data_IF_043141538338
#
_entry.id   IF_043141538338
#
_cell.length_a   1.000
_cell.length_b   1.000
_cell.length_c   1.000
_cell.angle_alpha   90.00
_cell.angle_beta   90.00
_cell.angle_gamma   90.00
#
_symmetry.space_group_name_H-M   'P 1'
#
loop_
_entity.id
_entity.type
_entity.pdbx_description
1 polymer ?
#
# COMPACT_ATOMS: atom_id res chain seq x y z
N UNK A 1 -27.34 1.16 12.02
CA UNK A 1 -27.34 0.36 13.39
C UNK A 1 -28.63 1.54 13.45
N UNK A 2 -29.48 0.56 14.78
CA UNK A 2 -30.60 0.84 15.17
C UNK A 2 -30.52 2.32 16.16
N UNK A 3 -29.22 2.17 17.06
CA UNK A 3 -29.30 2.98 18.29
C UNK A 3 -28.95 4.77 17.89
N UNK A 4 -28.09 5.10 16.58
CA UNK A 4 -27.50 5.69 15.94
C UNK A 4 -28.42 6.54 14.32
N UNK A 5 -29.26 5.79 14.20
CA UNK A 5 -30.10 5.62 12.73
C UNK A 5 -29.46 5.77 11.82
N UNK A 6 -27.71 5.72 11.70
CA UNK A 6 -26.85 4.93 10.78
C UNK A 6 -27.71 3.89 9.45
N UNK A 7 -27.30 4.05 8.41
CA UNK A 7 -27.74 3.33 7.42
C UNK A 7 -26.36 2.40 7.56
N UNK A 8 -26.59 1.19 7.06
CA UNK A 8 -25.98 0.41 7.63
C UNK A 8 -25.85 -0.78 6.44
N UNK A 9 -24.85 -1.59 6.18
CA UNK A 9 -24.82 -2.50 4.84
C UNK A 9 -23.73 -3.76 5.40
N UNK A 10 -24.30 -5.11 5.63
CA UNK A 10 -23.56 -5.86 5.51
C UNK A 10 -22.90 -6.62 4.08
N UNK A 11 -21.27 -6.91 4.78
CA UNK A 11 -20.67 -7.12 3.89
C UNK A 11 -20.22 -8.87 3.70
N UNK A 12 -20.57 -9.54 2.75
CA UNK A 12 -20.57 -11.22 3.37
C UNK A 12 -18.86 -11.22 2.58
N UNK A 13 -18.08 -12.35 3.67
CA UNK A 13 -16.43 -12.48 3.06
C UNK A 13 -16.71 -13.89 2.90
N UNK A 14 -16.91 -14.49 1.72
CA UNK A 14 -16.54 -16.52 2.02
C UNK A 14 -15.78 -16.87 2.75
N UNK A 15 -15.85 -18.19 3.47
CA UNK A 15 -14.89 -18.36 4.32
C UNK A 15 -14.08 -19.61 3.31
N UNK A 16 -14.19 -19.88 2.03
CA UNK A 16 -13.97 -20.27 1.33
C UNK A 16 -13.20 -19.06 -0.34
N UNK A 17 -12.13 -19.83 -0.80
CA UNK A 17 -11.61 -19.00 -2.33
C UNK A 17 -11.20 -19.63 -2.85
N UNK A 18 -11.81 -20.97 -3.15
CA UNK A 18 -11.68 -22.00 -4.42
C UNK A 18 -12.89 -22.35 -4.69
N UNK A 19 -13.31 -21.99 -6.41
CA UNK A 19 -14.74 -22.07 -6.58
C UNK A 19 -14.88 -21.28 -7.84
N UNK A 20 -15.90 -20.92 -8.70
CA UNK A 20 -16.16 -20.11 -9.42
C UNK A 20 -17.50 -19.65 -8.37
N UNK A 21 -18.13 -20.38 -8.21
CA UNK A 21 -19.83 -20.20 -7.13
C UNK A 21 -18.73 -18.59 -6.37
N UNK A 22 -17.78 -19.25 -5.19
CA UNK A 22 -17.52 -18.39 -4.88
C UNK A 22 -16.79 -16.54 -5.28
N UNK A 23 -16.44 -17.10 -6.55
CA UNK A 23 -16.33 -15.05 -7.36
C UNK A 23 -17.34 -14.76 -7.33
N UNK A 24 -18.63 -15.31 -7.75
CA UNK A 24 -19.50 -14.85 -8.80
C UNK A 24 -20.05 -13.93 -6.98
N UNK A 25 -20.21 -14.99 -6.33
CA UNK A 25 -20.82 -13.92 -4.44
C UNK A 25 -20.34 -13.51 -4.33
N UNK A 26 -18.70 -13.24 -4.29
CA UNK A 26 -18.02 -12.02 -3.74
C UNK A 26 -18.10 -10.57 -4.97
N UNK A 27 -18.40 -11.05 -6.37
CA UNK A 27 -18.47 -9.76 -7.49
C UNK A 27 -20.15 -9.40 -6.98
N UNK A 28 -21.18 -9.84 -6.98
CA UNK A 28 -22.49 -9.48 -6.34
C UNK A 28 -22.50 -8.89 -5.08
N UNK A 29 -21.56 -9.27 -3.85
CA UNK A 29 -21.62 -8.47 -2.73
C UNK A 29 -20.98 -7.11 -2.75
N UNK A 30 -19.67 -7.03 -3.66
CA UNK A 30 -19.16 -5.84 -3.80
C UNK A 30 -20.06 -4.92 -4.78
N UNK A 31 -20.84 -5.47 -5.70
CA UNK A 31 -22.42 -4.79 -6.72
C UNK A 31 -23.23 -4.03 -5.68
N UNK A 32 -23.62 -5.35 -4.48
CA UNK A 32 -24.54 -4.65 -3.91
C UNK A 32 -23.93 -3.73 -2.95
N UNK A 33 -22.65 -3.61 -2.56
CA UNK A 33 -22.23 -2.85 -1.76
C UNK A 33 -22.16 -0.85 -2.53
N UNK A 34 -22.01 -1.32 -3.64
CA UNK A 34 -21.61 0.14 -4.66
C UNK A 34 -22.51 0.68 -4.52
N UNK A 35 -23.92 -0.49 -4.84
CA UNK A 35 -25.30 0.15 -5.01
C UNK A 35 -25.57 0.84 -3.71
N UNK A 36 -25.59 0.37 -2.53
CA UNK A 36 -25.20 0.82 -1.24
C UNK A 36 -25.29 2.26 -1.40
N UNK A 37 -23.87 2.51 -1.19
CA UNK A 37 -23.56 3.78 -1.37
C UNK A 37 -23.59 5.18 -2.03
N UNK A 38 -24.00 4.61 -3.44
CA UNK A 38 -24.87 5.28 -4.48
C UNK A 38 -25.75 5.51 -4.03
N UNK A 39 -26.94 4.81 -2.98
CA UNK A 39 -28.18 4.97 -3.22
C UNK A 39 -27.89 6.01 -1.46
N UNK A 40 -26.93 6.00 -0.38
CA UNK A 40 -26.85 7.20 0.17
C UNK A 40 -26.40 8.05 0.52
N UNK A 41 -25.29 8.19 -0.79
CA UNK A 41 -24.73 9.50 -1.27
C UNK A 41 -25.21 10.19 -2.46
N UNK A 42 -25.84 9.41 -3.26
CA UNK A 42 -26.96 10.11 -4.59
C UNK A 42 -26.32 10.27 -5.76
N UNK A 43 -24.43 9.91 -5.67
CA UNK A 43 -23.92 9.88 -6.46
C UNK A 43 -23.74 8.22 -6.92
N UNK A 44 -22.87 8.67 -8.76
CA UNK A 44 -22.82 7.50 -8.88
C UNK A 44 -21.35 7.11 -8.91
N UNK A 45 -21.28 5.91 -8.70
CA UNK A 45 -19.70 5.30 -8.55
C UNK A 45 -18.65 5.44 -9.66
N UNK A 46 -17.91 6.03 -9.63
CA UNK A 46 -16.46 6.74 -10.72
C UNK A 46 -15.71 5.17 -10.97
N UNK A 47 -15.64 4.86 -11.88
CA UNK A 47 -15.09 3.79 -12.31
C UNK A 47 -13.57 4.15 -12.76
N UNK A 48 -13.51 5.22 -13.22
CA UNK A 48 -12.25 5.79 -13.96
C UNK A 48 -11.61 6.24 -12.74
N UNK A 49 -12.07 6.83 -11.68
CA UNK A 49 -10.92 7.26 -10.49
C UNK A 49 -10.59 5.67 -9.72
N UNK A 50 -11.60 5.16 -9.56
CA UNK A 50 -11.57 3.50 -9.25
C UNK A 50 -10.53 2.99 -9.51
N UNK A 51 -10.24 2.75 -11.27
CA UNK A 51 -9.06 2.11 -11.80
C UNK A 51 -7.77 2.32 -11.61
N UNK A 52 -7.80 3.89 -11.94
CA UNK A 52 -6.65 4.90 -11.08
C UNK A 52 -5.92 4.46 -10.03
N UNK A 53 -6.76 4.86 -9.12
CA UNK A 53 -6.37 4.40 -7.07
C UNK A 53 -5.76 2.89 -7.37
N UNK A 54 -6.19 2.05 -8.30
CA UNK A 54 -5.99 0.64 -8.05
C UNK A 54 -4.69 0.65 -8.49
N UNK A 55 -4.17 1.39 -9.59
CA UNK A 55 -2.94 1.14 -10.45
C UNK A 55 -2.23 1.99 -9.45
N UNK A 56 -2.57 3.29 -9.00
CA UNK A 56 -1.60 3.95 -8.10
C UNK A 56 -1.15 2.57 -6.75
N UNK A 57 -2.43 2.24 -6.71
CA UNK A 57 -2.00 1.34 -5.55
C UNK A 57 -0.76 0.12 -5.30
N UNK A 58 -1.45 -0.27 -6.49
CA UNK A 58 -0.29 -1.65 -7.13
C UNK A 58 1.16 -1.42 -7.09
N UNK A 59 1.05 -0.03 -8.10
CA UNK A 59 2.70 0.95 -7.90
C UNK A 59 2.95 0.78 -6.56
N UNK A 60 2.30 1.47 -5.68
CA UNK A 60 2.69 1.24 -4.10
C UNK A 60 3.74 0.34 -3.80
N UNK A 61 2.41 -0.62 -3.40
CA UNK A 61 2.89 -1.97 -3.78
C UNK A 61 3.97 -3.28 -3.83
N UNK A 62 4.41 -2.44 -5.34
CA UNK A 62 5.63 -3.08 -5.94
C UNK A 62 6.51 -2.29 -5.24
N UNK A 63 6.27 -0.69 -4.53
CA UNK A 63 7.58 -0.10 -3.96
C UNK A 63 7.42 -0.45 -2.20
N UNK A 64 6.69 -1.31 -2.10
CA UNK A 64 7.07 -2.11 -0.68
C UNK A 64 7.48 -3.17 -0.40
N UNK A 65 7.16 -3.73 -2.04
CA UNK A 65 8.34 -5.04 -1.77
C UNK A 65 9.43 -5.11 -2.15
N UNK A 66 9.90 -3.94 -2.98
CA UNK A 66 11.54 -3.61 -2.90
C UNK A 66 12.10 -2.94 -1.63
N UNK A 67 11.19 -2.33 -0.84
CA UNK A 67 11.66 -2.02 0.42
C UNK A 67 12.11 -3.72 1.22
N UNK A 68 10.54 -4.17 1.06
CA UNK A 68 10.89 -5.83 1.83
C UNK A 68 12.47 -6.53 1.40
N UNK A 69 12.91 -6.19 0.40
CA UNK A 69 13.56 -7.47 -0.27
C UNK A 69 15.10 -6.47 -0.01
N UNK A 70 15.25 -5.72 0.66
CA UNK A 70 16.62 -4.36 0.79
C UNK A 70 16.74 -5.06 2.05
N UNK A 71 15.37 -4.66 3.06
CA UNK A 71 15.68 -5.14 4.19
C UNK A 71 15.74 -6.98 4.55
N UNK A 72 15.63 -7.74 3.91
CA UNK A 72 15.77 -9.16 4.12
C UNK A 72 17.33 -8.96 4.02
N UNK A 73 17.73 -8.37 3.58
CA UNK A 73 19.75 -8.18 3.39
C UNK A 73 20.19 -8.10 4.70
N UNK A 74 21.55 -8.48 4.37
CA UNK A 74 22.59 -8.27 5.62
C UNK A 74 22.59 -6.80 5.70
N UNK A 75 22.20 -5.85 5.22
CA UNK A 75 22.57 -4.42 5.46
C UNK A 75 21.05 -3.76 5.25
N UNK A 76 20.04 -3.65 6.23
CA UNK A 76 18.87 -3.40 6.43
C UNK A 76 18.78 -2.19 6.58
N UNK A 77 17.92 -1.50 5.45
CA UNK A 77 18.17 -0.01 5.67
C UNK A 77 17.13 0.63 6.46
N UNK A 78 16.07 0.33 6.90
CA UNK A 78 14.78 0.29 7.42
C UNK A 78 14.77 -0.45 8.96
N UNK A 79 14.68 0.49 9.97
CA UNK A 79 14.31 -0.52 11.28
C UNK A 79 13.01 -1.14 10.67
N UNK A 80 12.51 -1.98 11.89
CA UNK A 80 10.83 -1.75 11.69
C UNK A 80 10.12 -1.75 11.92
N UNK A 81 10.55 -0.48 13.48
CA UNK A 81 9.70 1.10 14.01
C UNK A 81 8.78 1.55 12.54
N UNK A 82 10.55 2.03 11.66
CA UNK A 82 10.22 3.03 10.41
C UNK A 82 9.02 2.41 9.66
N UNK A 83 9.33 0.77 9.57
CA UNK A 83 8.44 0.39 8.16
C UNK A 83 7.25 -0.10 9.01
N UNK A 84 6.77 -0.14 9.81
CA UNK A 84 5.60 0.20 10.65
C UNK A 84 4.69 1.34 10.80
N UNK A 85 5.47 2.24 11.50
CA UNK A 85 4.77 3.58 11.54
C UNK A 85 4.71 4.28 9.97
N UNK A 86 5.65 3.68 8.81
CA UNK A 86 5.33 4.51 7.78
C UNK A 86 4.00 3.39 7.07
N UNK A 87 3.73 2.28 7.38
CA UNK A 87 2.29 1.58 7.00
C UNK A 87 1.12 1.99 7.79
N UNK A 88 1.23 2.46 9.00
CA UNK A 88 -0.21 3.05 9.94
C UNK A 88 -0.55 4.29 9.16
N UNK A 89 0.66 5.41 8.90
CA UNK A 89 0.32 6.33 8.26
C UNK A 89 -0.07 6.53 6.95
N UNK A 90 0.45 5.63 6.04
CA UNK A 90 -0.05 5.44 5.10
C UNK A 90 -1.45 4.68 4.98
N UNK A 91 -1.90 3.67 5.77
CA UNK A 91 -3.37 3.27 5.32
C UNK A 91 -3.70 4.43 6.10
N UNK A 92 -3.40 4.48 7.17
CA UNK A 92 -4.98 5.24 8.21
C UNK A 92 -4.85 6.58 7.82
N UNK A 93 -3.77 7.17 7.65
CA UNK A 93 -3.94 8.70 7.52
C UNK A 93 -4.03 9.48 6.41
N UNK A 94 -3.75 8.81 5.37
CA UNK A 94 -3.78 9.39 3.99
C UNK A 94 -4.91 8.95 3.46
N UNK A 95 -6.13 8.58 3.65
CA UNK A 95 -7.17 7.72 3.03
C UNK A 95 -6.32 6.57 1.50
N UNK A 96 -5.53 5.96 1.75
CA UNK A 96 -4.92 5.31 0.63
C UNK A 96 -3.93 5.86 -0.21
N UNK A 97 -3.90 5.42 -1.28
CA UNK A 97 -2.83 4.92 -2.28
C UNK A 97 -3.22 7.15 -2.62
N UNK A 98 -2.04 7.84 -2.93
CA UNK A 98 -2.37 9.15 -3.80
C UNK A 98 -1.19 9.63 -4.19
N UNK A 99 -1.14 10.20 -5.04
CA UNK A 99 0.32 11.04 -6.10
C UNK A 99 1.41 11.73 -5.06
N UNK A 100 1.06 12.43 -4.55
CA UNK A 100 2.13 13.17 -3.37
C UNK A 100 2.67 11.67 -2.45
N UNK A 101 2.20 10.82 -1.74
CA UNK A 101 2.92 9.60 -1.18
C UNK A 101 3.50 8.44 -2.89
N UNK A 102 3.27 8.45 -3.60
CA UNK A 102 4.04 7.67 -4.33
C UNK A 102 5.46 8.85 -4.62
N UNK A 103 5.43 9.79 -5.03
CA UNK A 103 6.73 10.73 -4.92
C UNK A 103 7.42 10.59 -3.75
N UNK A 104 6.76 10.79 -2.30
CA UNK A 104 7.69 9.82 -1.57
C UNK A 104 8.28 8.89 -1.24
N UNK A 105 7.34 7.78 -1.80
CA UNK A 105 7.95 6.22 -2.09
C UNK A 105 8.83 6.32 -2.54
N UNK A 106 8.78 6.61 -3.99
CA UNK A 106 9.65 6.83 -4.80
C UNK A 106 11.46 6.94 -4.43
N UNK A 107 11.15 8.55 -3.58
CA UNK A 107 12.25 8.94 -2.92
C UNK A 107 13.01 8.51 -2.23
N UNK A 108 12.07 7.82 -0.90
CA UNK A 108 12.80 6.83 -0.14
C UNK A 108 12.96 5.67 -0.72
N UNK A 109 12.62 4.61 -1.41
CA UNK A 109 13.36 3.51 -2.43
C UNK A 109 14.30 3.88 -3.02
N UNK A 110 14.75 4.97 -4.03
CA UNK A 110 16.22 5.40 -4.36
C UNK A 110 17.11 5.86 -3.60
N UNK A 111 16.64 6.36 -2.35
CA UNK A 111 17.44 6.72 -1.16
C UNK A 111 18.34 4.91 -0.43
N UNK A 112 17.01 3.93 -0.01
CA UNK A 112 17.43 3.23 0.52
C UNK A 112 18.08 2.09 -0.80
N UNK A 113 18.08 1.86 -2.09
CA UNK A 113 18.93 1.53 -3.01
C UNK A 113 20.36 1.79 -3.29
N UNK A 114 20.66 2.83 -2.86
CA UNK A 114 21.90 3.66 -3.13
C UNK A 114 22.63 3.76 -1.51
N UNK A 115 21.92 3.30 -0.95
CA UNK A 115 22.11 2.93 0.67
C UNK A 115 22.84 2.01 0.78
N UNK A 116 21.93 0.59 0.06
CA UNK A 116 22.04 -0.65 -0.33
C UNK A 116 23.16 -0.80 -0.98
N UNK A 117 23.73 -0.25 -1.98
CA UNK A 117 24.47 -0.51 -2.98
C UNK A 117 25.99 -0.09 -2.21
N UNK A 118 25.35 1.59 -1.88
CA UNK A 118 26.94 1.88 -0.99
C UNK A 118 27.75 1.21 0.03
N UNK A 119 26.86 -0.38 0.46
CA UNK A 119 27.48 -0.79 1.99
C UNK A 119 27.76 -1.90 0.88
N UNK A 120 27.52 -2.22 0.10
CA UNK A 120 27.75 -3.65 -0.46
C UNK A 120 29.15 -3.54 -1.01
N UNK A 121 29.73 -2.26 -1.21
CA UNK A 121 30.75 -2.40 -1.91
C UNK A 121 31.87 -1.71 -1.07
N UNK A 122 31.31 -1.69 -0.20
CA UNK A 122 32.31 -1.15 1.34
C UNK A 122 33.11 -3.10 1.88
N UNK A 123 31.81 -3.43 1.65
CA UNK A 123 32.17 -5.25 2.35
C UNK A 123 32.94 -6.30 1.35
N UNK A 124 33.41 -5.52 -0.35
CA UNK A 124 33.76 -6.06 -0.99
C UNK A 124 35.76 -5.22 -0.77
N UNK A 125 35.69 -4.78 -0.36
CA UNK A 125 37.43 -4.17 0.02
C UNK A 125 37.45 -2.96 -0.48
N UNK A 126 36.16 -2.25 -1.25
CA UNK A 126 36.61 -0.77 -1.96
C UNK A 126 35.94 0.74 -1.39
N UNK A 127 36.55 0.20 0.26
CA UNK A 127 35.99 1.72 0.96
C UNK A 127 36.86 2.62 1.16
N UNK A 128 36.38 3.43 -0.49
CA UNK A 128 36.93 4.34 -0.18
C UNK A 128 36.52 5.33 1.00
N UNK A 129 37.05 6.04 2.19
CA UNK A 129 36.98 6.26 3.47
C UNK A 129 35.78 7.95 2.60
N UNK A 130 34.48 7.83 2.68
CA UNK A 130 33.84 9.11 2.83
C UNK A 130 34.22 9.48 3.89
N UNK A 131 34.94 10.37 4.49
CA UNK A 131 35.60 11.40 5.50
C UNK A 131 33.80 11.89 5.30
N UNK A 132 33.21 12.30 6.74
CA UNK A 132 32.42 12.64 7.73
C UNK A 132 33.40 14.03 7.78
N UNK A 133 32.43 15.35 6.87
CA UNK A 133 32.62 16.96 7.45
C UNK A 133 31.74 17.42 7.96
N UNK A 134 31.44 17.75 9.31
CA UNK A 134 30.62 17.94 9.98
C UNK A 134 29.64 18.95 8.62
#
# INVERSE_FOLDING_TARGET
DRRLNLPTHCFGIPLRYDGEDVQEYAVEEIKSLIKFIEDQTGEKFDWDAYFKRMKDYNKQLEYERQKWDINKTPYPQMTGACFWLYRIFYFNLSGGSNEKFLKVDEKVNKKSSFSFKKKKNCTKGVCHRAVYSN
#
